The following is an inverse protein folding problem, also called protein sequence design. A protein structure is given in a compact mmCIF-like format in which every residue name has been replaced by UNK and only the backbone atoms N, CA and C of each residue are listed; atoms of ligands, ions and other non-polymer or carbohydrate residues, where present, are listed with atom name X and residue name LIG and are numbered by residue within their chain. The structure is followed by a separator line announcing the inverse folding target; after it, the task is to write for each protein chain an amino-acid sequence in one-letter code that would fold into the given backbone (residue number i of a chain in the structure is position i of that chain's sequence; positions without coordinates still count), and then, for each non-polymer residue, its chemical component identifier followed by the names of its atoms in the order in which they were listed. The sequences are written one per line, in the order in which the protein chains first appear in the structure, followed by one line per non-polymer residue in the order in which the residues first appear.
data_IF_131166103172
#
_entry.id   IF_131166103172
#
_cell.length_a   1.000
_cell.length_b   1.000
_cell.length_c   1.000
_cell.angle_alpha   90.00
_cell.angle_beta   90.00
_cell.angle_gamma   90.00
#
_symmetry.space_group_name_H-M   'P 1'
#
loop_
_entity.id
_entity.type
_entity.pdbx_description
1 polymer ?
#
# COMPACT_ATOMS: atom_id res chain seq x y z
N UNK A 1 -0.15 -16.13 20.49
CA UNK A 1 -0.16 -16.14 19.16
C UNK A 1 -0.52 -14.70 18.37
N UNK A 2 0.32 -13.83 18.03
CA UNK A 2 0.20 -12.09 18.22
C UNK A 2 -0.67 -12.57 16.09
N UNK A 3 -2.10 -12.21 16.67
CA UNK A 3 -3.24 -12.76 15.58
C UNK A 3 -2.71 -11.65 15.04
N UNK A 4 -1.96 -11.91 13.49
CA UNK A 4 -1.58 -11.24 12.67
C UNK A 4 -3.13 -10.82 11.78
N UNK A 5 -3.75 -9.42 12.26
CA UNK A 5 -4.36 -8.56 11.36
C UNK A 5 -3.93 -8.88 10.07
N UNK A 6 -4.39 -9.84 9.30
CA UNK A 6 -4.36 -9.75 7.89
C UNK A 6 -4.97 -8.64 7.03
N UNK A 7 -4.32 -7.70 6.67
CA UNK A 7 -5.15 -6.55 6.23
C UNK A 7 -4.90 -7.66 4.75
N UNK A 8 -6.05 -7.22 3.63
CA UNK A 8 -5.68 -7.69 2.36
C UNK A 8 -4.96 -6.11 1.68
N UNK A 9 -3.83 -6.97 0.21
CA UNK A 9 -3.87 -5.75 -0.51
C UNK A 9 -4.57 -5.21 -0.82
N UNK A 10 -5.69 -4.98 -1.23
CA UNK A 10 -6.78 -4.17 -1.85
C UNK A 10 -6.95 -3.12 -0.59
N UNK A 11 -7.30 -4.05 0.68
CA UNK A 11 -7.11 -2.59 1.99
C UNK A 11 -6.40 -1.78 2.32
N UNK A 12 -5.00 -2.69 2.17
CA UNK A 12 -3.85 -1.66 2.47
C UNK A 12 -3.79 -0.71 1.29
N UNK A 13 -4.23 -0.72 -0.21
CA UNK A 13 -4.21 0.24 -1.49
C UNK A 13 -5.26 1.63 -1.07
N UNK A 14 -6.13 0.76 -0.87
CA UNK A 14 -7.23 1.83 -0.52
C UNK A 14 -7.03 3.09 0.88
N UNK A 15 -6.57 2.32 1.56
CA UNK A 15 -6.09 3.29 2.91
C UNK A 15 -5.04 4.08 2.63
N UNK A 16 -4.15 3.87 1.72
CA UNK A 16 -2.59 4.62 0.97
C UNK A 16 -3.29 5.49 0.13
N UNK A 17 -4.36 5.11 -0.93
CA UNK A 17 -4.77 6.04 -1.47
C UNK A 17 -6.07 7.36 -1.07
N UNK A 18 -6.52 7.31 0.05
CA UNK A 18 -7.39 7.69 1.05
C UNK A 18 -5.90 8.81 1.81
N UNK A 19 -5.06 8.62 1.97
CA UNK A 19 -4.12 9.47 2.34
C UNK A 19 -3.54 10.12 1.31
N UNK A 20 -3.14 9.90 0.20
CA UNK A 20 -2.34 10.14 -0.82
C UNK A 20 -3.48 11.62 -1.41
N UNK A 21 -4.79 11.31 -1.10
CA UNK A 21 -5.28 12.25 -1.78
C UNK A 21 -5.59 13.51 -0.98
N UNK A 22 -5.57 13.39 0.48
CA UNK A 22 -5.41 14.32 1.34
C UNK A 22 -6.65 14.95 1.41
N UNK A 23 -7.16 13.86 1.61
CA UNK A 23 -8.98 14.44 1.80
C UNK A 23 -9.01 14.12 3.28
N UNK A 24 -8.04 13.70 3.89
CA UNK A 24 -8.45 13.08 5.69
C UNK A 24 -6.78 13.08 6.22
N UNK A 25 -6.66 13.19 6.76
CA UNK A 25 -4.98 13.14 7.59
C UNK A 25 -4.96 11.53 8.03
N UNK A 26 -3.74 11.32 8.06
CA UNK A 26 -3.24 10.08 8.51
C UNK A 26 -3.59 10.03 10.02
N UNK A 27 -3.93 10.77 10.91
CA UNK A 27 -4.19 10.72 12.38
C UNK A 27 -5.97 10.63 12.02
N UNK A 28 -6.85 11.12 11.14
CA UNK A 28 -8.21 10.77 10.95
C UNK A 28 -8.53 9.35 10.46
N UNK A 29 -7.64 8.84 9.70
CA UNK A 29 -7.57 7.61 8.83
C UNK A 29 -7.33 6.80 9.93
N UNK A 30 -6.40 6.66 10.59
CA UNK A 30 -5.91 5.73 12.12
C UNK A 30 -7.11 6.00 12.91
N UNK A 31 -7.77 6.94 12.91
CA UNK A 31 -8.84 6.88 14.31
C UNK A 31 -10.42 5.95 13.45
N UNK A 32 -10.68 6.21 12.17
CA UNK A 32 -11.59 5.75 11.50
C UNK A 32 -11.38 4.17 11.43
N UNK A 33 -10.41 3.85 11.09
CA UNK A 33 -9.91 2.30 10.56
C UNK A 33 -9.51 1.62 11.96
N UNK A 34 -8.68 2.19 13.35
CA UNK A 34 -8.97 1.53 14.31
C UNK A 34 -6.95 1.52 14.22
N UNK A 35 -6.34 2.00 12.59
CA UNK A 35 -4.93 1.38 12.66
C UNK A 35 -4.02 2.18 13.39
N UNK A 36 -2.80 2.14 13.94
CA UNK A 36 -1.69 2.71 14.44
C UNK A 36 -1.54 3.57 13.46
N UNK A 37 -1.13 5.27 13.50
CA UNK A 37 -0.28 6.27 12.31
C UNK A 37 0.86 5.93 11.83
N UNK A 38 1.66 4.85 12.64
CA UNK A 38 2.87 4.52 12.38
C UNK A 38 2.74 3.02 11.23
N UNK A 39 1.59 2.41 11.71
CA UNK A 39 1.10 1.50 10.17
C UNK A 39 1.25 2.02 9.31
N UNK A 40 0.57 3.26 8.73
CA UNK A 40 -0.45 4.18 7.96
C UNK A 40 0.99 4.13 7.34
N UNK A 41 1.83 5.20 7.90
CA UNK A 41 3.30 5.56 7.41
C UNK A 41 3.87 5.02 7.00
N UNK A 42 4.23 3.73 7.45
CA UNK A 42 4.60 1.97 6.90
C UNK A 42 4.01 2.18 5.54
N UNK A 43 3.00 1.66 5.63
CA UNK A 43 2.15 1.51 3.99
C UNK A 43 2.62 2.33 3.23
N UNK A 44 1.98 3.89 3.28
CA UNK A 44 2.52 4.75 2.52
C UNK A 44 3.87 4.82 2.13
N UNK A 45 4.53 4.52 2.42
CA UNK A 45 6.16 4.33 2.17
C UNK A 45 6.19 2.88 1.29
N UNK A 46 5.55 1.70 1.22
CA UNK A 46 5.70 0.59 1.12
C UNK A 46 5.37 0.76 -0.40
N UNK A 47 4.01 1.33 -0.15
CA UNK A 47 2.83 1.52 -1.43
C UNK A 47 4.01 2.53 -2.58
N UNK A 48 4.62 3.57 -1.95
CA UNK A 48 5.58 4.65 -2.56
C UNK A 48 6.46 3.75 -3.49
N UNK A 49 7.37 3.19 -3.01
CA UNK A 49 8.64 2.26 -3.09
C UNK A 49 8.14 1.19 -4.30
N UNK A 50 6.93 0.85 -3.84
CA UNK A 50 6.45 -0.48 -5.27
C UNK A 50 5.49 0.24 -6.46
N UNK A 51 5.42 1.28 -5.53
CA UNK A 51 4.14 2.04 -7.19
C UNK A 51 5.41 2.69 -8.16
N UNK A 52 6.52 3.00 -8.24
CA UNK A 52 7.58 3.01 -8.84
C UNK A 52 7.71 1.48 -9.71
N UNK A 53 8.22 0.45 -8.94
CA UNK A 53 8.10 -0.94 -9.85
C UNK A 53 6.84 -0.99 -10.22
N UNK A 54 5.21 -0.74 -10.43
CA UNK A 54 4.77 -0.85 -11.29
C UNK A 54 4.99 -0.41 -12.32
N UNK A 55 5.44 1.28 -12.64
CA UNK A 55 5.64 1.88 -13.81
C UNK A 55 7.08 1.13 -14.50
N UNK A 56 7.85 0.82 -14.16
CA UNK A 56 8.92 0.33 -14.59
C UNK A 56 8.38 -1.18 -15.34
N UNK A 57 8.22 -0.87 -16.30
CA UNK A 57 7.91 -1.69 -17.75
C UNK A 57 9.06 -2.20 -18.17
N UNK A 58 9.93 -2.69 -17.22
CA UNK A 58 11.01 -3.47 -18.22
C UNK A 58 10.48 -5.31 -18.40
N UNK A 59 10.75 -5.90 -18.95
CA UNK A 59 10.43 -6.94 -19.93
C UNK A 59 9.64 -8.16 -18.68
N UNK A 60 8.36 -8.09 -18.93
CA UNK A 60 7.44 -9.48 -18.02
C UNK A 60 8.34 -10.65 -18.19
N UNK A 61 8.69 -11.10 -16.86
CA UNK A 61 9.61 -12.81 -17.28
C UNK A 61 8.62 -13.40 -17.78
N UNK A 62 7.20 -13.14 -18.10
CA UNK A 62 6.36 -14.05 -19.34
C UNK A 62 6.57 -13.82 -20.90
N UNK A 63 7.37 -12.82 -21.12
CA UNK A 63 7.86 -12.51 -22.55
C UNK A 63 9.48 -13.30 -22.70
N UNK A 64 10.03 -13.96 -21.93
CA UNK A 64 11.32 -14.42 -22.01
C UNK A 64 11.37 -16.47 -22.10
N UNK A 65 9.93 -16.45 -22.69
CA UNK A 65 9.77 -18.26 -23.13
C UNK A 65 9.38 -17.87 -24.60
N UNK A 66 9.94 -17.42 -25.42
CA UNK A 66 9.29 -17.29 -26.70
C UNK A 66 10.58 -16.77 -27.57
N UNK A 67 11.62 -16.78 -27.08
CA UNK A 67 12.98 -16.97 -28.39
C UNK A 67 13.59 -18.23 -28.02
#
# INVERSE_FOLDING_TARGET
MRTRNNYTPEFKTKIVLEILSEVETVNQIAAKYEISPVVLSRWKKEFLERASEVFKKGPSKAEKELE
#
